data_IF_764871295767
#
_entry.id   IF_764871295767
#
_cell.length_a   1.000
_cell.length_b   1.000
_cell.length_c   1.000
_cell.angle_alpha   90.00
_cell.angle_beta   90.00
_cell.angle_gamma   90.00
#
_symmetry.space_group_name_H-M   'P 1'
#
loop_
_entity.id
_entity.type
_entity.pdbx_description
1 polymer ?
#
# COMPACT_ATOMS: atom_id res chain seq x y z
N UNK A 1 -20.57 -23.92 -30.57
CA UNK A 1 -19.32 -24.65 -30.91
C UNK A 1 -17.83 -24.69 -29.87
N UNK A 2 -17.21 -25.50 -29.55
CA UNK A 2 -16.65 -25.93 -29.17
C UNK A 2 -15.11 -25.06 -29.63
N UNK A 3 -14.95 -24.11 -29.59
CA UNK A 3 -13.48 -23.56 -29.65
C UNK A 3 -12.32 -24.63 -28.99
N UNK A 4 -11.53 -24.98 -29.40
CA UNK A 4 -10.45 -25.81 -28.89
C UNK A 4 -9.51 -24.72 -28.97
N UNK A 5 -8.88 -24.56 -28.17
CA UNK A 5 -7.98 -23.83 -26.66
C UNK A 5 -6.54 -24.25 -27.73
N UNK A 6 -6.12 -23.98 -28.84
CA UNK A 6 -4.86 -24.46 -29.59
C UNK A 6 -4.29 -23.49 -28.59
N UNK A 7 -3.20 -24.26 -27.75
CA UNK A 7 -2.26 -23.38 -27.00
C UNK A 7 -1.02 -22.79 -28.55
N UNK A 8 -1.43 -21.72 -28.50
CA UNK A 8 -0.26 -20.52 -29.44
C UNK A 8 0.66 -20.77 -28.91
N UNK A 9 1.78 -21.05 -29.61
CA UNK A 9 3.40 -21.00 -29.53
C UNK A 9 4.46 -19.58 -30.09
N UNK A 10 4.74 -19.05 -29.26
CA UNK A 10 5.35 -17.55 -29.59
C UNK A 10 6.92 -17.78 -29.40
N UNK A 11 7.55 -17.81 -30.46
CA UNK A 11 9.50 -17.84 -30.59
C UNK A 11 10.05 -16.76 -30.54
N UNK A 12 11.03 -16.59 -29.84
CA UNK A 12 12.14 -15.30 -29.79
C UNK A 12 12.29 -15.24 -31.19
N UNK A 13 12.38 -15.85 -31.92
CA UNK A 13 12.72 -16.29 -33.37
C UNK A 13 11.75 -15.53 -34.42
N UNK A 14 10.49 -15.17 -34.01
CA UNK A 14 9.62 -14.42 -34.76
C UNK A 14 9.58 -13.26 -35.10
N UNK A 15 10.56 -12.43 -33.61
CA UNK A 15 10.97 -10.98 -33.48
C UNK A 15 9.81 -10.00 -33.83
N UNK A 16 9.59 -8.74 -33.49
CA UNK A 16 8.46 -7.76 -33.33
C UNK A 16 7.68 -7.90 -32.63
N UNK A 17 6.35 -8.09 -32.14
CA UNK A 17 5.65 -7.39 -31.08
C UNK A 17 4.28 -8.38 -31.01
N UNK A 18 3.43 -8.75 -29.71
CA UNK A 18 2.65 -9.45 -29.61
C UNK A 18 1.93 -8.85 -29.01
N UNK A 19 0.43 -9.35 -28.84
CA UNK A 19 -0.33 -9.16 -27.75
C UNK A 19 -1.16 -10.27 -27.47
N UNK A 20 -0.82 -10.92 -25.95
CA UNK A 20 -1.76 -12.04 -25.75
C UNK A 20 -1.12 -12.40 -24.06
N UNK A 21 -2.43 -12.77 -23.77
CA UNK A 21 -2.66 -13.33 -22.26
C UNK A 21 -2.48 -14.84 -21.64
N UNK A 22 -1.82 -15.34 -22.96
CA UNK A 22 -1.78 -17.14 -22.88
C UNK A 22 -1.04 -17.52 -24.29
N UNK A 23 -0.36 -18.79 -24.09
CA UNK A 23 0.22 -19.33 -24.42
C UNK A 23 1.90 -19.68 -24.47
N UNK A 24 2.28 -20.23 -25.03
CA UNK A 24 3.84 -20.78 -24.65
C UNK A 24 4.49 -19.76 -25.26
N UNK A 25 6.05 -19.25 -24.87
CA UNK A 25 7.20 -18.46 -25.22
C UNK A 25 7.99 -19.53 -25.00
N UNK A 26 9.09 -19.71 -26.05
CA UNK A 26 10.11 -20.71 -26.63
C UNK A 26 11.09 -19.95 -27.18
N UNK A 27 11.98 -20.53 -27.46
CA UNK A 27 13.07 -19.91 -28.47
C UNK A 27 13.12 -20.18 -29.84
N UNK A 28 12.18 -21.15 -30.38
CA UNK A 28 11.96 -21.33 -31.98
C UNK A 28 13.30 -21.93 -32.39
N UNK A 29 13.60 -22.02 -33.73
CA UNK A 29 14.68 -21.99 -34.57
C UNK A 29 16.33 -21.23 -34.33
N UNK A 30 16.84 -21.50 -33.04
CA UNK A 30 17.79 -20.50 -33.05
C UNK A 30 19.44 -20.70 -34.44
N UNK A 31 19.63 -19.86 -35.15
CA UNK A 31 20.79 -19.23 -36.01
C UNK A 31 21.89 -18.67 -35.24
N UNK A 32 23.09 -19.72 -35.07
CA UNK A 32 24.50 -18.97 -34.55
C UNK A 32 24.85 -17.61 -34.73
N UNK A 33 25.03 -16.88 -34.42
CA UNK A 33 25.96 -15.22 -34.58
C UNK A 33 24.18 -14.40 -34.79
N UNK A 34 23.30 -14.84 -34.39
CA UNK A 34 22.04 -13.32 -34.91
C UNK A 34 22.20 -13.33 -33.29
N UNK A 35 21.14 -12.38 -33.45
CA UNK A 35 20.25 -11.02 -32.36
C UNK A 35 18.67 -11.60 -32.71
N UNK A 36 17.99 -11.92 -31.75
CA UNK A 36 16.11 -11.53 -31.71
C UNK A 36 16.00 -10.61 -31.37
N UNK A 37 15.10 -9.93 -31.22
CA UNK A 37 14.20 -8.97 -30.38
C UNK A 37 12.89 -9.41 -30.39
N UNK A 38 12.34 -10.10 -29.34
CA UNK A 38 10.49 -10.06 -29.19
C UNK A 38 9.94 -9.37 -27.49
N UNK A 39 9.30 -9.17 -27.60
CA UNK A 39 8.28 -7.98 -27.22
C UNK A 39 6.63 -8.68 -27.23
N UNK A 40 6.50 -8.81 -25.75
CA UNK A 40 4.84 -9.68 -25.57
C UNK A 40 4.60 -8.44 -24.64
N UNK A 41 3.18 -8.24 -25.12
CA UNK A 41 1.86 -7.41 -24.29
C UNK A 41 1.29 -8.02 -23.93
N UNK A 42 0.40 -7.49 -22.77
CA UNK A 42 -1.24 -7.83 -22.88
C UNK A 42 -1.76 -7.47 -23.94
N UNK A 43 -3.41 -9.02 -23.73
CA UNK A 43 -4.18 -8.49 -25.57
C UNK A 43 -5.37 -7.42 -24.66
N UNK A 44 -5.08 -7.07 -23.18
CA UNK A 44 -6.48 -6.07 -22.34
C UNK A 44 -7.27 -6.73 -22.32
N UNK A 45 -7.86 -8.37 -22.79
CA UNK A 45 -9.12 -8.99 -22.83
C UNK A 45 -9.48 -9.43 -21.64
N UNK A 46 -9.07 -9.14 -20.47
CA UNK A 46 -9.45 -9.69 -19.16
C UNK A 46 -9.31 -8.39 -18.15
N UNK A 47 -9.24 -6.84 -18.20
CA UNK A 47 -8.50 -6.02 -17.81
C UNK A 47 -6.92 -6.21 -17.08
N UNK A 48 -6.45 -7.35 -17.04
CA UNK A 48 -5.47 -7.51 -17.35
C UNK A 48 -4.33 -6.98 -18.03
N UNK A 49 -3.29 -5.77 -17.39
CA UNK A 49 -2.45 -4.87 -18.04
C UNK A 49 -0.86 -5.60 -18.19
N UNK A 50 -0.50 -6.53 -17.43
CA UNK A 50 0.71 -6.30 -17.05
C UNK A 50 1.35 -8.06 -17.71
N UNK A 51 2.26 -8.55 -18.70
CA UNK A 51 2.47 -9.60 -18.76
C UNK A 51 3.79 -10.24 -17.65
N UNK A 52 3.20 -11.54 -17.74
CA UNK A 52 4.21 -11.99 -16.94
C UNK A 52 4.31 -13.67 -17.60
N UNK A 53 5.55 -14.05 -17.45
CA UNK A 53 6.39 -15.21 -18.18
C UNK A 53 7.00 -15.96 -17.33
N UNK A 54 6.79 -17.26 -17.04
CA UNK A 54 7.03 -18.25 -15.77
C UNK A 54 7.82 -19.59 -17.03
N UNK A 55 9.26 -19.33 -16.97
CA UNK A 55 9.79 -20.45 -17.86
C UNK A 55 10.59 -21.74 -17.19
N UNK A 56 9.63 -22.77 -17.45
CA UNK A 56 9.63 -23.92 -17.37
C UNK A 56 10.86 -24.92 -17.43
N UNK A 57 11.36 -24.62 -18.48
CA UNK A 57 12.41 -25.54 -19.70
C UNK A 57 13.51 -24.23 -19.63
N UNK A 58 15.14 -24.42 -19.25
CA UNK A 58 16.11 -23.48 -19.42
C UNK A 58 16.99 -24.16 -20.16
N UNK A 59 17.70 -24.16 -21.27
CA UNK A 59 18.98 -24.43 -21.60
C UNK A 59 19.07 -23.16 -22.83
N UNK A 60 19.87 -22.89 -22.13
CA UNK A 60 21.16 -21.28 -22.79
C UNK A 60 22.05 -21.49 -22.61
N UNK A 61 23.05 -22.11 -23.50
CA UNK A 61 24.45 -22.67 -23.02
C UNK A 61 25.52 -21.22 -22.53
N UNK A 62 26.51 -21.88 -22.05
CA UNK A 62 27.54 -19.95 -21.67
C UNK A 62 27.47 -19.85 -22.83
N UNK A 63 27.67 -18.43 -23.44
CA UNK A 63 28.36 -17.48 -24.61
C UNK A 63 26.81 -17.19 -25.26
N UNK A 64 25.57 -17.51 -25.21
CA UNK A 64 24.52 -17.10 -25.33
C UNK A 64 24.22 -16.26 -24.28
N UNK A 65 23.27 -15.22 -24.68
CA UNK A 65 22.30 -14.49 -23.73
C UNK A 65 21.12 -14.00 -23.54
N UNK A 66 19.93 -14.52 -23.05
CA UNK A 66 18.74 -13.47 -23.22
C UNK A 66 18.53 -12.41 -22.33
N UNK A 67 18.35 -11.12 -22.71
CA UNK A 67 18.24 -10.15 -21.76
C UNK A 67 17.29 -9.88 -21.81
N UNK A 68 16.10 -9.47 -20.85
CA UNK A 68 14.99 -8.93 -20.56
C UNK A 68 14.47 -7.48 -20.20
N UNK A 69 13.51 -7.08 -21.00
CA UNK A 69 13.36 -5.32 -21.01
C UNK A 69 12.32 -5.01 -20.18
N UNK A 70 12.03 -4.55 -19.02
CA UNK A 70 10.62 -4.02 -18.69
C UNK A 70 9.65 -3.10 -19.46
N UNK A 71 9.71 -2.63 -20.44
CA UNK A 71 8.76 -2.51 -21.52
C UNK A 71 8.97 -2.91 -23.08
N UNK A 72 8.37 -1.77 -23.70
CA UNK A 72 8.08 -1.89 -25.10
C UNK A 72 9.01 -2.40 -25.74
N UNK A 73 10.49 -2.46 -25.53
CA UNK A 73 12.02 -2.22 -26.14
C UNK A 73 12.89 -2.32 -25.82
N UNK A 74 14.25 -2.63 -26.09
CA UNK A 74 15.36 -2.51 -25.04
C UNK A 74 16.03 -1.40 -25.22
N UNK A 75 15.61 -0.42 -24.81
CA UNK A 75 15.74 0.84 -24.17
C UNK A 75 15.00 1.21 -23.20
N UNK A 76 14.12 0.08 -22.86
CA UNK A 76 13.58 0.41 -21.72
C UNK A 76 14.46 -0.03 -20.05
N UNK A 77 13.72 -0.07 -18.80
CA UNK A 77 15.03 -0.75 -18.14
C UNK A 77 15.10 -2.07 -17.77
N UNK A 78 16.61 -2.70 -17.79
CA UNK A 78 16.63 -3.87 -17.88
C UNK A 78 16.38 -4.88 -16.72
N UNK A 79 15.67 -5.54 -16.45
CA UNK A 79 15.25 -6.79 -15.42
C UNK A 79 16.63 -7.77 -15.23
N UNK A 80 17.07 -8.13 -16.27
CA UNK A 80 18.47 -9.05 -16.26
C UNK A 80 18.96 -9.62 -16.96
N UNK A 81 20.04 -10.19 -17.31
CA UNK A 81 20.31 -10.94 -18.54
C UNK A 81 21.18 -12.35 -18.10
N UNK A 82 20.52 -13.46 -18.56
CA UNK A 82 20.10 -14.86 -18.38
C UNK A 82 21.20 -15.67 -19.26
N UNK A 83 22.24 -16.17 -18.80
CA UNK A 83 22.82 -17.51 -19.61
C UNK A 83 22.51 -19.01 -18.96
N UNK A 84 23.59 -19.82 -19.15
CA UNK A 84 23.72 -20.91 -18.46
C UNK A 84 24.86 -21.32 -17.37
N UNK A 85 25.09 -19.97 -16.81
CA UNK A 85 26.23 -19.87 -15.70
C UNK A 85 25.10 -18.88 -14.51
N UNK A 86 23.90 -18.31 -14.98
CA UNK A 86 23.76 -17.20 -13.85
C UNK A 86 22.17 -18.18 -13.46
N UNK A 87 21.52 -19.01 -14.66
CA UNK A 87 20.25 -19.11 -14.01
C UNK A 87 20.28 -19.60 -12.43
N UNK A 88 19.41 -19.30 -11.92
CA UNK A 88 19.05 -19.44 -10.40
C UNK A 88 18.06 -19.67 -10.20
N UNK A 89 17.50 -20.14 -8.85
CA UNK A 89 15.94 -20.68 -8.87
C UNK A 89 14.53 -19.60 -9.09
N UNK A 90 14.52 -18.25 -9.87
CA UNK A 90 13.65 -17.82 -10.67
C UNK A 90 13.75 -18.08 -11.59
N UNK A 91 12.21 -18.54 -12.35
CA UNK A 91 12.02 -18.36 -13.64
C UNK A 91 10.78 -17.43 -13.98
N UNK A 92 10.63 -16.41 -13.20
CA UNK A 92 8.90 -15.66 -13.65
C UNK A 92 9.74 -14.16 -13.53
N UNK A 93 9.34 -13.88 -15.01
CA UNK A 93 9.37 -12.19 -15.57
C UNK A 93 8.01 -11.27 -15.50
N UNK A 94 7.84 -10.50 -14.57
CA UNK A 94 6.93 -9.72 -14.58
C UNK A 94 7.12 -8.61 -14.91
N UNK A 95 6.33 -7.59 -15.33
CA UNK A 95 6.24 -6.18 -16.02
C UNK A 95 6.09 -5.28 -14.44
N UNK A 96 6.98 -5.32 -14.26
CA UNK A 96 6.61 -3.97 -12.78
C UNK A 96 5.88 -3.32 -13.35
N UNK A 97 5.04 -2.67 -11.52
CA UNK A 97 4.09 -1.70 -11.76
C UNK A 97 4.66 -0.43 -11.97
N UNK A 98 5.67 0.24 -12.61
CA UNK A 98 6.32 1.17 -13.03
C UNK A 98 6.72 1.44 -14.67
N UNK A 99 6.36 -0.20 -15.05
CA UNK A 99 6.18 -0.29 -16.80
C UNK A 99 4.74 -0.12 -16.88
N UNK A 100 4.12 1.13 -17.81
CA UNK A 100 2.76 1.83 -18.11
C UNK A 100 2.56 0.83 -19.33
N UNK A 101 3.57 0.52 -20.14
CA UNK A 101 3.47 -0.30 -21.15
C UNK A 101 2.72 -1.80 -21.20
N UNK A 102 2.99 -2.20 -19.45
CA UNK A 102 3.11 -3.67 -19.29
C UNK A 102 3.48 -4.73 -20.47
N UNK A 103 4.59 -4.68 -20.74
CA UNK A 103 5.23 -5.41 -22.13
C UNK A 103 6.36 -5.85 -21.46
N UNK A 104 6.76 -6.83 -21.72
CA UNK A 104 8.26 -7.25 -21.91
C UNK A 104 8.59 -7.61 -22.82
N UNK A 105 10.15 -7.01 -22.91
CA UNK A 105 11.13 -7.12 -24.22
C UNK A 105 11.93 -8.41 -24.03
N UNK A 106 12.35 -9.68 -25.19
CA UNK A 106 13.20 -10.08 -25.01
C UNK A 106 14.14 -10.05 -25.94
N UNK A 107 15.69 -9.63 -25.87
CA UNK A 107 16.90 -9.66 -26.68
C UNK A 107 17.55 -10.57 -26.48
N UNK A 108 17.78 -11.75 -27.30
CA UNK A 108 18.62 -12.82 -27.07
C UNK A 108 19.18 -12.71 -28.37
N UNK A 109 20.72 -13.02 -27.75
CA UNK A 109 22.34 -13.36 -28.66
C UNK A 109 23.19 -14.74 -28.60
N UNK A 110 22.79 -15.15 -29.45
CA UNK A 110 23.35 -16.08 -30.34
C UNK A 110 24.88 -17.15 -30.78
N UNK A 111 25.20 -17.46 -29.91
CA UNK A 111 26.88 -17.86 -30.33
C UNK A 111 27.00 -19.37 -30.67
N UNK A 112 25.56 -20.45 -29.97
CA UNK A 112 25.01 -21.58 -31.00
C UNK A 112 23.95 -21.08 -30.95
N UNK A 113 23.35 -22.72 -31.73
CA UNK A 113 22.23 -23.03 -32.35
C UNK A 113 21.57 -24.16 -31.47
N UNK A 114 21.72 -24.22 -30.35
CA UNK A 114 21.27 -25.61 -29.23
C UNK A 114 20.48 -25.19 -27.91
N UNK A 115 20.46 -23.54 -28.10
CA UNK A 115 19.82 -23.02 -26.91
C UNK A 115 18.49 -23.49 -27.50
N UNK A 116 17.53 -23.57 -26.20
CA UNK A 116 16.53 -23.74 -25.97
C UNK A 116 15.84 -23.64 -24.43
N UNK A 117 14.37 -22.80 -24.47
CA UNK A 117 13.67 -22.67 -23.47
C UNK A 117 12.39 -22.93 -23.78
N UNK A 118 11.48 -22.24 -22.84
CA UNK A 118 9.75 -22.81 -22.57
C UNK A 118 8.99 -22.65 -21.52
N UNK A 119 8.40 -21.96 -21.82
CA UNK A 119 7.39 -20.90 -20.16
C UNK A 119 6.26 -20.77 -20.81
N UNK A 120 5.47 -21.00 -19.76
CA UNK A 120 3.87 -20.32 -19.89
C UNK A 120 4.16 -18.53 -20.19
N UNK A 121 2.88 -18.11 -20.86
CA UNK A 121 2.70 -16.62 -20.76
C UNK A 121 1.49 -16.80 -19.86
N UNK A 122 1.37 -15.32 -19.43
CA UNK A 122 0.01 -15.12 -18.06
C UNK A 122 0.01 -13.85 -18.57
N UNK A 123 -1.38 -12.88 -18.07
CA UNK A 123 -0.92 -11.60 -17.60
C UNK A 123 -2.00 -11.58 -16.18
N UNK A 124 -1.07 -10.60 -15.35
CA UNK A 124 -1.91 -9.65 -14.35
C UNK A 124 -1.95 -8.34 -14.69
N UNK A 125 -3.22 -8.04 -13.42
CA UNK A 125 -3.61 -7.05 -13.47
C UNK A 125 -2.38 -6.10 -12.81
N UNK A 126 -2.49 -4.76 -12.97
CA UNK A 126 -1.53 -3.57 -12.48
C UNK A 126 -2.10 -2.63 -12.20
N UNK A 127 -1.72 -1.68 -10.76
CA UNK A 127 -3.16 -0.21 -10.75
C UNK A 127 -2.32 0.79 -11.48
N UNK A 128 -3.07 1.00 -12.19
CA UNK A 128 -2.73 2.66 -12.37
C UNK A 128 -2.64 3.50 -11.67
N UNK A 129 -1.58 4.24 -11.09
CA UNK A 129 -1.64 5.50 -10.25
C UNK A 129 -2.10 6.98 -10.22
N UNK A 130 -2.62 7.21 -9.11
CA UNK A 130 -3.39 8.53 -9.26
C UNK A 130 -3.42 8.78 -8.19
N UNK A 131 -3.83 10.41 -7.46
CA UNK A 131 -3.92 11.31 -6.44
C UNK A 131 -4.80 11.54 -5.82
N UNK A 132 -4.99 11.59 -4.56
CA UNK A 132 -6.43 11.88 -3.94
C UNK A 132 -6.22 13.21 -3.71
N UNK A 133 -6.69 14.23 -3.81
CA UNK A 133 -6.60 16.14 -3.89
C UNK A 133 -8.12 16.36 -2.62
N UNK A 134 -7.52 17.29 -1.71
CA UNK A 134 -8.31 17.73 -0.66
C UNK A 134 -8.70 19.29 -1.72
N UNK A 135 -10.42 19.22 -1.79
CA UNK A 135 -10.77 20.81 -2.46
C UNK A 135 -11.34 21.89 -1.53
N UNK A 136 -11.70 21.38 -0.32
CA UNK A 136 -11.63 22.24 0.18
C UNK A 136 -12.15 21.89 1.69
N UNK A 137 -12.94 22.58 3.03
CA UNK A 137 -13.60 22.33 3.98
C UNK A 137 -14.41 23.79 4.01
N UNK A 138 -15.47 23.53 5.49
CA UNK A 138 -16.74 24.59 5.69
C UNK A 138 -16.24 23.84 7.39
N UNK A 139 -15.77 25.07 8.25
CA UNK A 139 -15.11 25.80 7.83
C UNK A 139 -14.09 25.68 6.95
N UNK A 140 -13.61 26.84 5.80
CA UNK A 140 -12.15 26.83 5.55
C UNK A 140 -11.02 27.04 6.50
N UNK A 141 -10.08 26.16 5.60
CA UNK A 141 -8.80 25.88 6.35
C UNK A 141 -8.23 27.41 6.33
N UNK A 142 -7.32 27.23 7.46
CA UNK A 142 -6.78 28.78 7.47
C UNK A 142 -5.53 29.38 6.77
N UNK A 143 -5.09 30.40 6.59
CA UNK A 143 -4.10 30.96 5.48
C UNK A 143 -2.89 30.10 5.22
N UNK A 144 -2.22 28.93 6.02
CA UNK A 144 -1.61 28.36 5.24
C UNK A 144 -2.39 26.98 4.70
N UNK A 145 -3.44 26.98 4.91
CA UNK A 145 -4.15 25.77 3.69
C UNK A 145 -4.21 24.51 4.51
N UNK A 146 -3.55 24.43 5.83
CA UNK A 146 -3.44 23.13 6.35
C UNK A 146 -4.17 22.78 7.61
N UNK A 147 -4.73 23.89 7.84
CA UNK A 147 -5.95 23.51 9.35
C UNK A 147 -7.03 24.10 9.27
N UNK A 148 -8.07 22.99 9.75
CA UNK A 148 -9.37 23.62 9.61
C UNK A 148 -9.38 23.88 11.18
N UNK A 149 -9.46 25.27 11.74
CA UNK A 149 -9.73 25.89 13.23
C UNK A 149 -11.93 25.81 13.51
N UNK A 150 -12.14 24.59 14.57
CA UNK A 150 -13.31 24.77 14.98
C UNK A 150 -13.47 24.91 16.83
N UNK A 151 -14.58 25.20 17.11
CA UNK A 151 -14.82 24.92 18.05
C UNK A 151 -15.27 23.60 18.67
N UNK A 152 -15.52 23.19 20.09
CA UNK A 152 -16.09 21.60 19.95
C UNK A 152 -17.31 21.54 19.97
N UNK A 153 -17.77 20.19 19.13
CA UNK A 153 -19.35 20.65 18.51
C UNK A 153 -19.79 20.74 17.49
N UNK A 154 -18.69 21.91 16.84
CA UNK A 154 -18.99 22.13 15.64
C UNK A 154 -19.11 21.32 14.13
N UNK A 155 -19.85 21.72 13.07
CA UNK A 155 -19.84 20.77 12.12
C UNK A 155 -18.96 21.13 10.84
N UNK A 156 -17.81 20.27 10.59
CA UNK A 156 -17.11 20.37 9.34
C UNK A 156 -17.59 19.49 8.05
N UNK A 157 -17.55 20.65 6.83
CA UNK A 157 -17.76 19.44 5.75
C UNK A 157 -16.75 19.15 5.12
N UNK A 158 -16.42 18.50 4.79
CA UNK A 158 -15.32 18.16 3.92
C UNK A 158 -15.40 17.50 2.28
N UNK A 159 -14.32 18.15 1.57
CA UNK A 159 -14.72 17.59 -0.30
C UNK A 159 -13.58 17.13 -0.66
N UNK A 160 -13.53 16.09 -1.43
CA UNK A 160 -12.25 16.13 -2.22
C UNK A 160 -12.48 15.17 -3.56
N UNK A 161 -11.49 15.01 -4.14
CA UNK A 161 -11.40 14.87 -5.83
C UNK A 161 -10.40 14.28 -6.26
N UNK A 162 -10.30 12.72 -7.00
CA UNK A 162 -8.97 12.14 -7.98
C UNK A 162 -8.33 13.44 -8.47
N UNK A 163 -7.27 12.98 -8.87
CA UNK A 163 -6.44 13.75 -9.76
C UNK A 163 -5.58 12.26 -10.62
N UNK A 164 -6.36 11.98 -11.41
CA UNK A 164 -5.95 10.80 -12.25
C UNK A 164 -5.43 11.25 -13.97
N UNK A 165 -4.09 11.38 -13.14
CA UNK A 165 -3.20 12.09 -14.61
C UNK A 165 -2.76 10.77 -15.27
N UNK A 166 -2.65 9.61 -15.01
CA UNK A 166 -2.82 8.22 -15.54
C UNK A 166 -3.75 8.22 -16.42
N UNK A 167 -5.27 8.75 -16.29
CA UNK A 167 -6.34 8.39 -16.67
C UNK A 167 -6.26 7.95 -18.41
N UNK A 168 -6.59 6.65 -18.95
CA UNK A 168 -6.76 6.01 -19.89
C UNK A 168 -5.36 5.32 -20.58
N UNK A 169 -4.56 5.33 -19.26
CA UNK A 169 -3.48 4.87 -19.59
C UNK A 169 -3.49 3.27 -20.10
N UNK A 170 -4.20 2.86 -19.00
CA UNK A 170 -4.13 1.14 -19.08
C UNK A 170 -5.83 1.16 -18.92
N UNK A 171 -6.46 1.88 -18.17
CA UNK A 171 -7.87 2.10 -18.00
C UNK A 171 -8.41 2.83 -17.79
N UNK A 172 -9.84 3.27 -17.75
CA UNK A 172 -10.23 4.35 -17.11
C UNK A 172 -10.69 4.77 -16.32
N UNK A 173 -10.11 5.83 -15.57
CA UNK A 173 -10.50 6.47 -13.87
C UNK A 173 -10.75 7.49 -14.03
N UNK A 174 -12.37 7.85 -13.13
CA UNK A 174 -12.86 9.36 -12.85
C UNK A 174 -13.36 8.96 -11.37
N UNK A 175 -13.42 10.50 -11.11
CA UNK A 175 -14.47 10.36 -9.77
C UNK A 175 -15.59 9.62 -9.58
N UNK A 176 -16.66 9.31 -10.59
CA UNK A 176 -17.55 8.70 -11.06
C UNK A 176 -17.87 6.81 -10.63
N UNK A 177 -16.12 6.44 -10.87
CA UNK A 177 -16.09 5.11 -10.65
C UNK A 177 -15.05 4.46 -9.45
N UNK A 178 -14.98 5.52 -8.36
CA UNK A 178 -13.99 6.16 -7.36
C UNK A 178 -15.38 5.65 -6.13
N UNK A 179 -14.78 4.74 -4.75
CA UNK A 179 -15.17 4.87 -3.49
C UNK A 179 -14.66 6.11 -2.78
N UNK A 180 -14.96 7.08 -2.31
CA UNK A 180 -13.83 7.67 -1.15
C UNK A 180 -14.54 7.92 -0.34
N UNK A 181 -13.06 6.83 0.84
CA UNK A 181 -13.51 7.14 2.56
C UNK A 181 -12.51 8.16 2.90
N UNK A 182 -13.22 9.50 3.70
CA UNK A 182 -12.79 9.66 4.90
C UNK A 182 -12.47 9.11 6.13
N UNK A 183 -11.14 9.09 6.84
CA UNK A 183 -10.78 8.83 8.22
C UNK A 183 -10.60 9.93 8.97
N UNK A 184 -11.48 10.52 10.17
CA UNK A 184 -11.29 11.66 10.74
C UNK A 184 -9.98 12.01 11.64
N UNK A 185 -9.34 10.57 11.94
CA UNK A 185 -8.31 10.60 13.26
C UNK A 185 -9.09 10.27 14.75
N UNK A 186 -10.24 10.58 14.58
CA UNK A 186 -10.76 10.09 16.00
C UNK A 186 -11.16 8.48 15.83
N UNK A 187 -10.85 7.56 15.19
CA UNK A 187 -11.47 6.16 14.72
C UNK A 187 -13.35 6.36 14.13
N UNK A 188 -13.94 7.03 13.74
CA UNK A 188 -14.95 7.75 12.81
C UNK A 188 -14.51 7.75 11.32
N UNK A 189 -15.36 7.06 10.37
CA UNK A 189 -15.01 7.41 8.81
C UNK A 189 -16.43 7.59 8.71
N UNK A 190 -16.05 8.39 6.69
CA UNK A 190 -17.40 8.61 6.09
C UNK A 190 -17.20 8.09 4.72
N UNK A 191 -18.37 7.88 3.98
CA UNK A 191 -18.13 7.04 2.68
C UNK A 191 -18.71 8.42 2.00
N UNK A 192 -18.14 8.95 0.66
CA UNK A 192 -18.62 10.20 -0.40
C UNK A 192 -17.60 10.86 -0.71
N UNK A 193 -18.15 11.79 -2.01
CA UNK A 193 -16.93 12.66 -2.15
C UNK A 193 -16.71 14.07 -1.74
N UNK A 194 -18.52 14.18 -0.62
CA UNK A 194 -18.10 15.15 0.14
C UNK A 194 -19.37 15.09 1.28
N UNK A 195 -18.17 15.29 2.71
CA UNK A 195 -19.19 14.72 3.52
C UNK A 195 -19.31 15.12 4.66
N UNK A 196 -19.59 15.57 6.10
CA UNK A 196 -19.78 15.95 7.50
C UNK A 196 -19.27 15.27 8.09
N UNK A 197 -18.59 16.05 9.23
CA UNK A 197 -18.37 15.15 10.45
C UNK A 197 -18.38 16.21 11.72
N UNK A 198 -18.38 15.73 12.76
CA UNK A 198 -18.69 16.49 14.12
C UNK A 198 -17.12 15.89 15.07
N UNK A 199 -16.55 16.82 15.52
CA UNK A 199 -15.97 16.25 16.97
C UNK A 199 -16.23 17.06 18.12
N UNK A 200 -16.18 16.06 19.32
CA UNK A 200 -16.74 16.06 20.20
C UNK A 200 -15.20 16.72 21.40
N UNK A 201 -13.57 16.04 20.64
CA UNK A 201 -12.70 16.37 21.47
C UNK A 201 -12.18 16.77 21.52
N UNK A 202 -11.32 17.84 22.62
CA UNK A 202 -10.72 19.03 22.40
C UNK A 202 -9.49 18.45 21.98
N UNK A 203 -8.70 18.17 20.53
CA UNK A 203 -7.72 17.63 20.14
C UNK A 203 -7.21 18.57 18.61
N UNK A 204 -6.38 17.95 18.52
CA UNK A 204 -5.92 18.33 17.03
C UNK A 204 -6.07 16.53 15.91
N UNK A 205 -6.64 16.26 15.04
CA UNK A 205 -6.65 15.45 14.18
C UNK A 205 -6.49 15.41 12.62
N UNK A 206 -5.20 14.37 12.73
CA UNK A 206 -5.42 14.49 11.24
C UNK A 206 -6.30 13.66 10.33
N UNK A 207 -6.26 13.79 9.32
CA UNK A 207 -7.85 13.86 8.16
C UNK A 207 -6.56 12.97 7.10
N UNK A 208 -7.27 11.94 6.76
CA UNK A 208 -7.20 11.24 5.57
C UNK A 208 -8.58 10.69 4.40
N UNK A 209 -7.82 11.05 3.02
CA UNK A 209 -8.83 10.31 2.16
C UNK A 209 -8.43 9.50 1.43
N UNK A 210 -8.92 8.34 1.15
CA UNK A 210 -8.44 7.26 0.37
C UNK A 210 -9.58 6.74 -0.67
N UNK A 211 -9.21 7.10 -1.76
CA UNK A 211 -10.01 6.67 -2.75
C UNK A 211 -9.75 5.30 -3.50
N UNK A 212 -10.89 4.49 -3.57
CA UNK A 212 -10.74 3.24 -4.35
C UNK A 212 -11.06 3.20 -5.69
N UNK A 213 -10.65 2.91 -6.34
CA UNK A 213 -11.19 2.07 -8.04
C UNK A 213 -12.12 1.42 -8.78
N UNK A 214 -12.75 0.89 -9.04
CA UNK A 214 -13.60 -0.04 -9.48
C UNK A 214 -13.07 -1.62 -9.16
N UNK A 215 -11.33 -1.48 -9.74
CA UNK A 215 -10.25 -2.37 -9.49
C UNK A 215 -9.68 -2.78 -8.31
N UNK A 216 -10.00 -1.93 -6.91
CA UNK A 216 -9.34 -2.03 -6.02
C UNK A 216 -8.31 -0.98 -5.76
N UNK A 217 -7.61 -0.66 -6.76
CA UNK A 217 -6.72 0.24 -6.69
C UNK A 217 -6.85 1.82 -5.47
N UNK A 218 -5.50 2.00 -4.99
CA UNK A 218 -5.80 3.11 -3.94
C UNK A 218 -4.75 4.39 -4.46
N UNK A 219 -4.97 5.66 -4.13
CA UNK A 219 -4.34 7.09 -4.44
C UNK A 219 -3.14 6.54 -3.75
N UNK A 220 -2.33 7.14 -4.60
CA UNK A 220 -0.51 6.96 -3.76
C UNK A 220 -0.03 7.99 -2.78
N UNK A 221 -1.04 8.96 -2.74
CA UNK A 221 -0.49 9.78 -1.32
C UNK A 221 -1.11 9.83 -0.35
N UNK A 222 -1.47 10.83 0.95
CA UNK A 222 -1.87 11.44 1.40
C UNK A 222 -2.50 13.00 1.33
N UNK A 223 -3.19 13.00 2.54
CA UNK A 223 -3.70 14.72 1.98
C UNK A 223 -3.16 15.17 3.34
N UNK A 224 -2.62 16.17 3.13
CA UNK A 224 -2.24 17.39 4.45
C UNK A 224 -2.81 17.72 5.24
N UNK A 225 -4.13 17.41 5.32
CA UNK A 225 -5.07 18.47 6.16
C UNK A 225 -5.41 17.93 7.23
N UNK A 226 -5.16 18.65 8.63
CA UNK A 226 -5.86 18.64 9.46
C UNK A 226 -7.21 19.71 10.55
N UNK A 227 -7.18 18.97 11.23
CA UNK A 227 -8.71 19.83 12.04
C UNK A 227 -7.59 20.10 13.40
N UNK A 228 -7.70 21.33 14.30
CA UNK A 228 -7.85 21.83 15.44
C UNK A 228 -8.97 22.17 16.56
N UNK A 229 -9.60 21.03 16.98
CA UNK A 229 -10.58 21.90 17.89
C UNK A 229 -10.38 22.92 19.16
N UNK A 230 -10.41 23.93 19.43
CA UNK A 230 -10.20 24.98 20.32
C UNK A 230 -10.53 24.67 21.28
N UNK A 231 -9.62 24.94 22.39
CA UNK A 231 -9.84 24.65 24.01
C UNK A 231 -10.78 25.97 24.40
N UNK A 232 -11.42 25.50 25.74
CA UNK A 232 -12.08 26.81 26.54
C UNK A 232 -10.97 27.74 27.36
N UNK A 233 -10.80 29.16 26.67
CA UNK A 233 -9.63 30.23 27.52
C UNK A 233 -9.88 29.90 28.48
N UNK A 234 -9.33 30.21 29.31
CA UNK A 234 -9.01 30.80 31.48
C UNK A 234 -9.35 32.09 30.72
N UNK A 235 -10.30 32.52 31.98
CA UNK A 235 -10.39 34.23 32.06
C UNK A 235 -10.02 34.52 33.58
N UNK A 236 -8.78 33.81 34.34
CA UNK A 236 -8.14 33.88 35.51
C UNK A 236 -7.37 35.08 35.25
N UNK A 237 -7.69 36.12 36.22
CA UNK A 237 -6.83 37.85 36.66
C UNK A 237 -8.06 38.55 35.74
N UNK A 238 -8.62 38.28 35.15
CA UNK A 238 -10.13 39.22 34.86
C UNK A 238 -10.72 39.88 36.39
N UNK A 239 -10.79 41.07 36.31
CA UNK A 239 -11.04 41.77 37.50
C UNK A 239 -12.11 43.30 37.07
N UNK A 240 -12.22 43.65 38.06
CA UNK A 240 -12.80 45.07 37.98
C UNK A 240 -12.20 45.91 39.43
N UNK A 241 -11.51 47.19 39.20
CA UNK A 241 -11.49 47.83 39.64
C UNK A 241 -11.32 49.48 39.92
N UNK A 242 -12.45 49.80 41.17
CA UNK A 242 -12.35 48.93 42.26
C UNK A 242 -14.04 48.38 42.01
N UNK A 243 -14.49 47.37 42.94
CA UNK A 243 -15.59 46.62 42.36
C UNK A 243 -16.61 47.42 42.75
N UNK A 244 -16.38 48.38 43.80
CA UNK A 244 -17.63 49.26 44.42
C UNK A 244 -17.66 50.52 44.11
N UNK A 245 -18.79 51.02 43.31
CA UNK A 245 -18.23 52.43 42.59
C UNK A 245 -19.66 53.47 43.23
N UNK A 246 -19.49 54.43 43.65
CA UNK A 246 -21.11 55.69 43.59
C UNK A 246 -21.17 56.15 42.39
N UNK A 247 -22.25 56.62 42.50
CA UNK A 247 -22.87 57.15 40.81
C UNK A 247 -22.02 58.52 40.71
N UNK A 248 -21.27 58.56 39.43
CA UNK A 248 -20.27 59.17 39.12
C UNK A 248 -19.00 58.90 39.42
N UNK A 249 -18.64 58.06 39.82
CA UNK A 249 -17.27 57.44 39.80
C UNK A 249 -16.55 56.79 38.46
N UNK A 250 -15.36 56.64 38.38
CA UNK A 250 -14.97 55.55 37.59
C UNK A 250 -14.74 53.96 37.98
N UNK A 251 -14.67 53.14 37.53
CA UNK A 251 -14.16 51.68 37.51
C UNK A 251 -13.54 51.04 35.96
N UNK A 252 -12.35 50.43 36.73
CA UNK A 252 -11.64 50.02 35.27
C UNK A 252 -11.98 48.46 35.49
N UNK A 253 -12.56 47.69 33.77
CA UNK A 253 -12.38 46.78 33.75
C UNK A 253 -11.46 46.13 33.10
N UNK A 254 -10.89 45.07 33.71
CA UNK A 254 -9.62 44.66 33.04
C UNK A 254 -10.15 42.86 32.39
N UNK A 255 -10.31 42.69 31.39
CA UNK A 255 -10.33 41.65 30.76
C UNK A 255 -8.88 40.71 30.68
N UNK A 256 -8.74 39.87 31.43
CA UNK A 256 -7.25 38.90 30.95
C UNK A 256 -7.78 37.87 30.14
N UNK A 257 -7.59 37.08 29.30
CA UNK A 257 -7.66 35.66 28.63
C UNK A 257 -6.44 34.83 28.51
N UNK A 258 -6.66 33.46 28.88
CA UNK A 258 -5.21 32.68 29.01
C UNK A 258 -5.47 32.11 27.95
N UNK A 259 -4.74 31.26 26.90
CA UNK A 259 -5.02 30.25 26.38
C UNK A 259 -4.33 29.37 26.99
N UNK A 260 -5.49 27.93 26.56
CA UNK A 260 -5.01 26.50 27.51
C UNK A 260 -4.82 25.61 26.19
N UNK A 261 -4.06 25.44 26.28
CA UNK A 261 -3.05 24.27 25.46
C UNK A 261 -3.83 22.91 25.44
N UNK A 262 -3.83 22.51 24.04
CA UNK A 262 -4.03 21.44 23.20
C UNK A 262 -3.32 20.45 23.64
N UNK A 263 -3.99 18.93 23.43
CA UNK A 263 -3.19 18.10 22.40
C UNK A 263 -3.31 17.22 21.02
N UNK A 264 -2.82 16.28 20.54
CA UNK A 264 -2.91 15.89 19.41
C UNK A 264 -3.68 14.80 19.54
N UNK A 265 -4.69 14.31 19.22
CA UNK A 265 -5.34 12.69 19.38
C UNK A 265 -4.30 11.89 18.80
N UNK A 266 -4.64 10.95 19.92
CA UNK A 266 -3.80 9.41 19.58
C UNK A 266 -4.25 8.99 18.56
N UNK A 267 -3.59 8.36 17.61
CA UNK A 267 -4.63 7.26 16.69
C UNK A 267 -4.00 6.12 17.07
N UNK A 268 -5.01 5.28 17.22
CA UNK A 268 -4.52 3.76 17.36
C UNK A 268 -4.88 2.68 16.23
N UNK A 269 -4.28 2.67 15.26
CA UNK A 269 -4.23 1.36 14.38
C UNK A 269 -4.89 0.35 14.53
N UNK A 270 -5.59 -0.46 14.57
CA UNK A 270 -5.97 -1.62 14.94
C UNK A 270 -6.22 -2.04 13.32
N UNK A 271 -5.57 -3.55 13.02
CA UNK A 271 -6.02 -4.08 11.81
C UNK A 271 -7.16 -5.02 12.11
N UNK A 272 -8.02 -5.00 11.01
CA UNK A 272 -9.28 -6.35 11.46
C UNK A 272 -8.67 -7.60 11.91
N UNK A 273 -9.48 -8.13 11.71
CA UNK A 273 -9.23 -9.72 12.70
C UNK A 273 -9.71 -10.59 11.38
N UNK A 274 -8.64 -11.52 11.68
CA UNK A 274 -8.78 -12.63 9.88
C UNK A 274 -8.34 -14.07 10.60
N UNK A 275 -8.70 -14.63 9.98
CA UNK A 275 -8.23 -16.50 10.51
C UNK A 275 -7.00 -16.70 9.60
N UNK A 276 -6.16 -16.42 10.28
CA UNK A 276 -4.89 -17.19 9.60
C UNK A 276 -5.09 -18.95 9.16
N UNK A 277 -4.87 -18.71 7.93
CA UNK A 277 -4.66 -20.15 6.87
C UNK A 277 -3.70 -20.73 7.19
N UNK A 278 -4.43 -21.96 7.97
CA UNK A 278 -3.38 -23.56 8.13
C UNK A 278 -2.63 -24.23 6.99
N UNK A 279 -1.51 -24.13 5.90
CA UNK A 279 -1.12 -24.40 5.07
C UNK A 279 0.36 -24.10 4.58
N UNK A 280 1.33 -24.84 3.93
CA UNK A 280 2.01 -24.46 3.29
C UNK A 280 2.19 -23.42 2.39
N UNK A 281 2.63 -22.26 2.73
CA UNK A 281 2.41 -21.38 1.53
C UNK A 281 1.61 -20.50 1.25
N UNK A 282 0.94 -20.77 2.49
CA UNK A 282 -0.71 -19.75 2.88
C UNK A 282 0.16 -18.79 3.08
N UNK A 283 -0.54 -17.27 3.00
CA UNK A 283 -0.24 -16.07 3.90
C UNK A 283 -1.27 -15.11 3.67
N UNK A 284 -1.48 -14.40 5.25
CA UNK A 284 -2.47 -13.24 4.99
C UNK A 284 -1.55 -12.11 5.41
N UNK A 285 -2.03 -11.54 4.40
CA UNK A 285 -1.32 -9.84 4.83
C UNK A 285 -2.17 -8.91 4.96
N UNK A 286 -2.28 -7.70 5.28
CA UNK A 286 -3.16 -7.13 5.46
C UNK A 286 -2.18 -5.13 5.68
N UNK A 287 -2.35 -4.31 5.38
CA UNK A 287 -1.82 -3.19 5.58
C UNK A 287 -2.90 -2.37 6.90
N UNK A 288 -1.54 -2.01 7.56
CA UNK A 288 -2.00 -0.76 8.77
C UNK A 288 -1.45 0.65 8.36
N UNK A 289 -2.97 1.15 7.77
CA UNK A 289 -3.02 2.72 7.49
C UNK A 289 -2.97 3.39 8.88
N UNK A 290 -1.50 4.34 8.47
CA UNK A 290 -1.29 5.09 9.50
C UNK A 290 -1.12 6.45 9.09
N UNK A 291 -2.01 7.51 9.36
CA UNK A 291 -2.14 8.69 8.69
C UNK A 291 -1.72 9.80 9.64
N UNK A 292 -1.09 9.49 10.79
CA UNK A 292 -0.51 11.08 11.52
C UNK A 292 0.54 11.29 11.51
N UNK A 293 1.69 10.48 10.16
CA UNK A 293 2.79 10.95 9.84
C UNK A 293 2.62 12.91 8.72
N UNK A 294 3.52 13.77 8.68
CA UNK A 294 3.57 14.28 7.58
C UNK A 294 4.13 13.11 6.30
N UNK A 295 3.52 14.28 5.13
CA UNK A 295 3.74 13.79 3.93
C UNK A 295 5.32 13.73 3.39
N UNK A 296 5.64 12.36 3.10
CA UNK A 296 7.12 11.96 3.10
C UNK A 296 7.51 11.70 4.08
N UNK A 297 7.30 11.82 4.89
CA UNK A 297 8.19 11.72 6.58
C UNK A 297 8.22 10.06 6.38
N UNK A 298 9.49 9.55 6.44
CA UNK A 298 10.24 8.32 6.17
C UNK A 298 10.73 7.57 7.86
N UNK A 299 10.06 6.57 8.35
CA UNK A 299 10.92 5.88 8.96
C UNK A 299 12.01 5.17 9.22
N UNK A 300 13.44 6.09 9.33
CA UNK A 300 14.95 6.29 9.18
C UNK A 300 15.58 5.34 10.45
N UNK A 301 15.10 5.41 11.62
CA UNK A 301 15.65 4.85 12.93
C UNK A 301 14.53 3.98 13.16
N UNK A 302 14.83 2.73 13.49
CA UNK A 302 14.05 1.56 13.86
C UNK A 302 13.30 2.11 15.40
N UNK A 303 14.04 2.43 16.05
CA UNK A 303 14.08 3.26 17.49
C UNK A 303 12.82 4.26 17.81
N UNK A 304 12.56 4.50 16.59
CA UNK A 304 11.12 5.41 16.46
C UNK A 304 9.99 4.85 16.48
N UNK A 305 10.15 3.59 16.36
CA UNK A 305 8.95 2.55 16.59
C UNK A 305 8.61 1.95 18.04
N UNK A 306 7.96 2.55 18.55
CA UNK A 306 7.38 2.36 20.37
C UNK A 306 7.34 0.96 20.28
N UNK A 307 6.15 0.12 19.28
CA UNK A 307 6.39 -1.57 19.23
C UNK A 307 4.83 -1.47 18.31
N UNK A 308 4.70 -3.10 17.74
CA UNK A 308 3.69 -3.45 17.29
C UNK A 308 3.48 -4.34 18.10
N UNK A 309 1.63 -4.76 18.11
CA UNK A 309 1.40 -5.38 19.43
C UNK A 309 0.16 -6.66 18.05
N UNK A 310 -0.02 -7.60 18.46
CA UNK A 310 -1.09 -8.25 17.82
C UNK A 310 -1.40 -9.24 18.59
N UNK A 311 -3.24 -9.31 18.74
CA UNK A 311 -3.74 -10.33 19.41
C UNK A 311 -4.19 -11.60 18.77
N UNK A 312 -3.28 -12.36 19.12
CA UNK A 312 -3.63 -13.78 18.00
C UNK A 312 -3.83 -15.34 19.30
N UNK A 313 -4.04 -16.21 18.42
CA UNK A 313 -4.34 -17.69 18.86
C UNK A 313 -3.76 -18.67 17.73
N UNK A 314 -2.14 -19.34 18.09
CA UNK A 314 -2.42 -20.21 16.57
C UNK A 314 -1.57 -21.62 18.16
N UNK A 315 -2.16 -22.63 17.07
CA UNK A 315 -1.43 -24.54 17.76
C UNK A 315 0.02 -23.91 17.61
N UNK A 316 0.45 -23.76 16.71
CA UNK A 316 2.08 -23.56 16.38
C UNK A 316 2.28 -22.75 16.13
N UNK A 317 3.56 -22.26 16.75
CA UNK A 317 4.43 -20.89 16.74
C UNK A 317 5.60 -21.17 15.95
N UNK A 318 6.53 -22.51 15.69
CA UNK A 318 7.19 -22.66 14.95
C UNK A 318 6.92 -23.13 13.36
N UNK A 319 5.89 -22.49 12.70
CA UNK A 319 5.45 -22.67 11.51
C UNK A 319 5.06 -21.26 10.82
N UNK A 320 4.88 -20.40 11.64
CA UNK A 320 4.66 -18.35 11.50
C UNK A 320 6.07 -18.30 11.09
N UNK A 321 5.75 -17.00 10.06
CA UNK A 321 6.43 -16.02 9.95
C UNK A 321 6.16 -14.59 9.92
N UNK A 322 5.77 -13.89 10.70
CA UNK A 322 5.59 -12.69 10.57
C UNK A 322 6.65 -12.04 10.52
N UNK A 323 5.93 -10.83 9.32
CA UNK A 323 6.82 -9.58 9.02
C UNK A 323 6.14 -8.57 8.76
N UNK A 324 6.73 -7.59 8.78
CA UNK A 324 6.46 -6.37 8.58
C UNK A 324 7.31 -5.51 7.17
N UNK A 325 6.29 -5.36 6.53
CA UNK A 325 7.07 -4.38 5.27
C UNK A 325 6.67 -2.71 5.19
N UNK A 326 7.18 -2.24 4.87
CA UNK A 326 6.91 -0.89 4.64
C UNK A 326 6.44 -0.45 3.31
N UNK A 327 6.02 0.61 2.99
CA UNK A 327 5.44 0.76 1.18
C UNK A 327 6.88 0.98 0.56
N UNK A 328 7.72 1.17 0.73
CA UNK A 328 9.10 1.59 -0.13
C UNK A 328 9.83 -0.33 -0.14
N UNK A 329 9.13 -1.60 -0.31
CA UNK A 329 9.56 -2.46 -0.14
C UNK A 329 10.88 -2.74 1.19
N UNK A 330 10.83 -2.29 2.27
CA UNK A 330 12.11 -2.48 3.32
C UNK A 330 11.15 -3.36 3.82
N UNK A 331 11.81 -4.40 4.66
CA UNK A 331 11.06 -5.31 5.55
C UNK A 331 12.07 -5.72 6.84
N UNK A 332 11.04 -5.90 7.95
CA UNK A 332 11.69 -6.80 8.99
C UNK A 332 10.82 -7.91 9.18
N UNK A 333 11.64 -9.21 9.91
CA UNK A 333 10.92 -9.93 10.37
C UNK A 333 10.40 -10.22 12.03
N UNK A 334 9.91 -10.59 12.59
CA UNK A 334 9.52 -10.28 14.09
C UNK A 334 9.14 -11.61 14.68
N UNK A 335 8.56 -12.34 13.76
CA UNK A 335 8.88 -14.54 14.46
C UNK A 335 9.20 -14.76 12.96
N UNK A 336 10.41 -15.91 12.64
CA UNK A 336 11.02 -16.44 11.91
C UNK A 336 10.98 -17.76 12.33
N UNK A 337 9.64 -18.75 12.72
CA UNK A 337 9.86 -20.14 12.75
C UNK A 337 10.37 -20.94 14.24
N UNK A 338 10.25 -19.59 15.44
CA UNK A 338 10.99 -20.02 16.45
C UNK A 338 9.99 -20.85 17.31
N UNK A 339 10.42 -20.60 18.87
CA UNK A 339 9.22 -21.68 19.49
C UNK A 339 8.87 -23.35 19.65
N UNK A 340 8.95 -23.33 18.16
CA UNK A 340 8.14 -25.30 17.81
C UNK A 340 6.67 -25.54 18.43
N UNK A 341 6.54 -26.32 19.00
CA UNK A 341 5.34 -26.76 19.11
C UNK A 341 4.54 -25.91 20.60
N UNK A 342 4.94 -24.80 21.05
CA UNK A 342 4.40 -23.26 21.78
C UNK A 342 3.19 -23.64 21.02
N UNK A 343 2.09 -22.89 22.15
CA UNK A 343 0.53 -22.59 21.60
C UNK A 343 0.65 -20.98 21.96
N UNK A 344 0.32 -20.00 21.14
CA UNK A 344 -0.29 -18.83 21.26
C UNK A 344 -1.40 -18.85 21.69
N UNK A 345 -1.41 -18.03 22.39
CA UNK A 345 -3.34 -18.13 23.05
C UNK A 345 -3.87 -19.28 24.14
N UNK A 346 -4.92 -19.78 23.38
CA UNK A 346 -5.68 -20.94 24.00
C UNK A 346 -6.40 -21.15 22.70
N UNK A 347 -5.68 -21.73 21.36
CA UNK A 347 -5.81 -22.25 20.21
C UNK A 347 -7.03 -23.45 20.46
N UNK A 348 -8.24 -23.36 19.48
CA UNK A 348 -8.86 -24.48 19.16
C UNK A 348 -8.27 -25.35 18.55
N UNK A 349 -7.36 -26.87 18.87
CA UNK A 349 -6.66 -27.18 17.86
C UNK A 349 -7.53 -27.91 17.23
N UNK A 350 -8.25 -28.27 16.25
CA UNK A 350 -9.38 -29.16 15.67
C UNK A 350 -9.76 -28.60 13.78
N UNK A 351 -8.96 -27.48 13.90
CA UNK A 351 -8.32 -27.12 12.17
C UNK A 351 -9.99 -26.63 12.20
N UNK A 352 -10.81 -26.45 13.12
CA UNK A 352 -12.46 -25.64 12.65
C UNK A 352 -12.43 -24.13 12.53
N UNK A 353 -12.65 -23.82 11.27
CA UNK A 353 -12.94 -22.41 10.85
C UNK A 353 -14.06 -21.57 11.18
N UNK A 354 -14.66 -22.07 11.88
CA UNK A 354 -15.60 -21.72 12.62
C UNK A 354 -15.92 -21.26 14.18
N UNK A 355 -14.58 -21.88 14.67
CA UNK A 355 -14.45 -21.19 16.31
C UNK A 355 -13.17 -21.33 16.70
N UNK A 356 -13.08 -19.60 16.49
CA UNK A 356 -11.82 -19.31 17.11
C UNK A 356 -11.35 -19.21 18.78
N UNK A 357 -10.13 -19.79 18.45
CA UNK A 357 -9.62 -20.03 20.12
C UNK A 357 -9.53 -18.61 21.06
N UNK A 358 -9.12 -18.43 22.21
CA UNK A 358 -8.79 -16.84 22.78
C UNK A 358 -7.10 -16.60 22.45
N UNK A 359 -7.34 -15.67 21.69
CA UNK A 359 -5.98 -14.82 21.38
C UNK A 359 -5.59 -14.12 22.70
N UNK A 360 -4.49 -14.30 22.73
CA UNK A 360 -3.48 -12.94 23.62
C UNK A 360 -2.74 -11.92 23.14
N UNK A 361 -2.33 -10.71 23.48
CA UNK A 361 -1.70 -10.01 23.03
C UNK A 361 -0.13 -10.14 23.18
N UNK A 362 0.34 -10.26 21.92
CA UNK A 362 2.15 -10.27 21.47
C UNK A 362 2.58 -9.03 21.39
N UNK A 363 3.62 -8.63 21.61
CA UNK A 363 4.21 -7.47 21.42
C UNK A 363 5.52 -7.67 21.25
N UNK A 364 6.22 -6.69 19.79
CA UNK A 364 7.11 -6.27 19.70
C UNK A 364 7.77 -4.86 19.73
N UNK A 365 8.84 -5.27 20.30
CA UNK A 365 9.66 -3.17 20.39
C UNK A 365 11.37 -3.65 20.57
N UNK A 366 12.00 -2.53 19.63
CA UNK A 366 12.98 -2.30 19.15
C UNK A 366 13.81 -2.06 20.69
N UNK A 367 13.03 -1.95 21.89
CA UNK A 367 13.61 -1.72 23.45
C UNK A 367 12.83 -2.65 24.23
N UNK A 368 13.01 -3.80 24.23
CA UNK A 368 12.07 -4.80 24.80
C UNK A 368 12.38 -4.69 26.63
N UNK A 369 11.20 -4.60 26.73
CA UNK A 369 10.65 -4.85 28.47
C UNK A 369 10.33 -6.35 28.93
N UNK A 370 9.83 -6.71 30.33
CA UNK A 370 9.89 -7.82 30.46
C UNK A 370 8.68 -8.22 29.82
N UNK A 371 8.33 -9.17 29.52
CA UNK A 371 7.28 -9.42 28.09
C UNK A 371 6.67 -8.72 27.29
N UNK A 372 7.88 -8.04 26.34
CA UNK A 372 7.68 -7.73 25.06
C UNK A 372 8.93 -8.77 24.32
N UNK A 373 8.41 -8.89 23.27
CA UNK A 373 9.45 -9.83 21.84
C UNK A 373 10.33 -8.28 21.52
N UNK A 374 11.96 -8.71 21.30
CA UNK A 374 12.87 -8.38 20.19
C UNK A 374 12.55 -7.64 19.18
N UNK A 375 12.29 -6.96 18.48
CA UNK A 375 12.66 -6.58 16.89
C UNK A 375 13.82 -6.89 16.25
#
# INVERSE_FOLDING_TARGET
>A
MSSALIAQTYSVTDEGTVYTCGGTFNAGSITAGEMYTYTICSDGATSDNHISIYLDSWNVPTGDLLCVYDGPNSSSSLLGCYDGSNWGANHAFTATPANLSGCLTFVFTASGSSASWSGAISCNFSCQPFSAVFDYSVPEVDASGLFTDICPGDEIVFSGSGNYYMNDTLYHQDDANCTFTWYFGDGSEAVGQTVTHTYSGVEGYNISLIIEDQFGCYNINEIENRVRVSTPPTFTGTFLDPDTVCIGDLATLTGIVNPTEGTNAQETVIAGTTYLPDGDGDSYSTSLMMTTFDANQSLTDINDLEGICVNMEHSYLGDLVISITCPNGTQVILEDQGGGSTFLGEPVDIDDPNQPGVGWDYCWSPNPTYDVMSV
#
